data_IF_817879534725
#
_entry.id   IF_817879534725
#
_cell.length_a   1.000
_cell.length_b   1.000
_cell.length_c   1.000
_cell.angle_alpha   90.00
_cell.angle_beta   90.00
_cell.angle_gamma   90.00
#
_symmetry.space_group_name_H-M   'P 1'
#
loop_
_entity.id
_entity.type
_entity.pdbx_description
1 polymer ?
#
# COMPACT_ATOMS: atom_id res chain seq x y z
N UNK A 1 2.68 8.99 -12.22
CA UNK A 1 4.16 9.47 -11.05
C UNK A 1 4.64 8.23 -11.62
N UNK A 2 6.33 8.86 -11.59
CA UNK A 2 7.33 7.88 -12.03
C UNK A 2 8.44 7.81 -10.55
N UNK A 3 8.32 6.52 -9.84
CA UNK A 3 8.50 7.06 -8.36
C UNK A 3 10.14 6.78 -8.68
N UNK A 4 11.01 6.05 -9.41
CA UNK A 4 12.30 5.48 -9.49
C UNK A 4 13.26 6.19 -10.15
N UNK A 5 13.24 7.09 -11.46
CA UNK A 5 14.01 8.02 -12.04
C UNK A 5 14.84 9.51 -11.19
N UNK A 6 14.21 9.52 -10.22
CA UNK A 6 14.74 10.68 -9.77
C UNK A 6 15.20 10.31 -8.23
N UNK A 7 15.30 9.50 -8.04
CA UNK A 7 15.46 9.03 -6.42
C UNK A 7 16.22 7.96 -6.35
N UNK A 8 17.17 7.86 -5.71
CA UNK A 8 17.51 6.76 -5.16
C UNK A 8 16.88 5.59 -4.64
N UNK A 9 17.18 4.45 -5.25
CA UNK A 9 15.80 3.38 -5.58
C UNK A 9 16.50 2.34 -3.85
N UNK A 10 17.60 3.05 -3.08
CA UNK A 10 17.86 3.00 -2.22
C UNK A 10 18.04 3.67 -0.92
N UNK A 11 18.02 3.10 0.75
CA UNK A 11 18.14 4.28 1.46
C UNK A 11 19.06 3.69 2.78
N UNK A 12 19.63 4.01 3.17
CA UNK A 12 20.98 3.90 3.71
C UNK A 12 20.59 3.43 5.61
N UNK A 13 20.57 2.30 6.13
CA UNK A 13 20.60 2.13 7.35
C UNK A 13 21.31 3.29 8.29
N UNK A 14 21.27 3.21 9.84
CA UNK A 14 22.24 3.52 10.67
C UNK A 14 23.60 2.35 10.23
N UNK A 15 23.47 1.46 10.25
CA UNK A 15 24.97 0.42 10.29
C UNK A 15 25.39 0.99 8.54
N UNK A 16 25.37 1.47 8.13
CA UNK A 16 25.45 1.56 6.86
C UNK A 16 25.13 0.76 5.84
N UNK A 17 23.98 -0.07 5.58
CA UNK A 17 23.63 -1.17 4.87
C UNK A 17 22.55 -0.83 4.29
N UNK A 18 22.55 -0.75 2.87
CA UNK A 18 21.64 -0.46 1.91
C UNK A 18 20.35 -1.02 1.81
N UNK A 19 19.22 -0.69 1.89
CA UNK A 19 18.16 -1.02 2.15
C UNK A 19 17.47 -0.29 1.18
N UNK A 20 16.38 -1.19 0.83
CA UNK A 20 15.78 -0.88 -0.62
C UNK A 20 14.65 -0.09 -0.04
N UNK A 21 13.98 1.38 -0.45
CA UNK A 21 13.02 1.54 0.68
C UNK A 21 11.35 0.69 -0.14
N UNK A 22 10.29 1.48 0.60
CA UNK A 22 9.28 1.23 0.54
C UNK A 22 8.47 1.97 -0.81
N UNK A 23 8.14 1.62 -1.63
CA UNK A 23 7.00 2.43 -2.84
C UNK A 23 5.96 2.53 -2.89
N UNK A 24 5.12 3.65 -3.67
CA UNK A 24 3.86 3.58 -3.69
C UNK A 24 3.91 3.91 -5.12
N UNK A 25 3.02 3.02 -5.86
CA UNK A 25 2.97 3.54 -7.21
C UNK A 25 1.40 3.06 -8.20
N UNK A 26 0.58 4.27 -8.90
CA UNK A 26 -0.08 4.00 -9.60
C UNK A 26 -0.04 2.84 -11.01
N UNK A 27 -0.40 1.35 -10.89
CA UNK A 27 -0.62 0.39 -11.96
C UNK A 27 -1.01 0.57 -12.78
N UNK A 28 -2.29 1.89 -12.99
CA UNK A 28 -2.99 1.94 -13.93
C UNK A 28 -2.48 3.05 -14.93
N UNK A 29 -3.02 2.80 -16.05
CA UNK A 29 -2.89 4.02 -17.10
C UNK A 29 -3.65 5.01 -16.43
N UNK A 30 -3.17 6.32 -16.63
CA UNK A 30 -4.03 7.64 -16.40
C UNK A 30 -4.98 7.92 -17.71
N UNK A 31 -5.94 8.02 -17.20
CA UNK A 31 -7.03 8.74 -18.11
C UNK A 31 -8.60 8.39 -16.96
N UNK A 32 -9.86 8.49 -17.94
CA UNK A 32 -10.89 7.78 -17.21
C UNK A 32 -10.81 6.71 -17.49
N UNK A 33 -11.52 5.65 -16.13
CA UNK A 33 -11.12 4.09 -16.11
C UNK A 33 -12.19 4.02 -14.92
N UNK A 34 -12.66 2.81 -14.62
CA UNK A 34 -13.92 2.32 -14.05
C UNK A 34 -12.84 1.59 -12.64
N UNK A 35 -11.81 1.82 -12.67
CA UNK A 35 -10.47 1.01 -11.69
C UNK A 35 -9.33 1.60 -11.57
N UNK A 36 -8.90 1.87 -10.63
CA UNK A 36 -7.40 2.33 -10.66
C UNK A 36 -6.68 1.42 -9.56
N UNK A 37 -5.34 0.58 -9.91
CA UNK A 37 -4.69 0.29 -9.19
C UNK A 37 -3.17 0.59 -9.14
N UNK A 38 -3.45 0.71 -7.26
CA UNK A 38 -2.18 1.22 -6.66
C UNK A 38 -1.49 -0.45 -5.97
N UNK A 39 -0.15 0.10 -6.34
CA UNK A 39 0.93 -1.26 -5.54
C UNK A 39 1.49 -0.36 -4.89
N UNK A 40 1.76 -1.38 -3.57
CA UNK A 40 2.76 -0.46 -2.14
C UNK A 40 3.45 -1.55 -2.29
N UNK A 41 5.06 -1.67 -2.03
CA UNK A 41 5.87 -2.72 -2.34
C UNK A 41 7.11 -2.20 -1.31
N UNK A 42 8.01 -3.43 -0.95
CA UNK A 42 8.72 -3.09 -0.06
C UNK A 42 8.70 -3.80 1.72
N UNK A 43 9.36 -3.29 2.61
CA UNK A 43 10.07 -3.83 3.45
C UNK A 43 8.45 -3.63 4.53
N UNK A 44 8.26 -2.29 4.68
CA UNK A 44 7.22 -1.45 5.44
C UNK A 44 5.15 -1.25 4.38
N UNK A 45 5.75 -1.80 3.24
CA UNK A 45 4.50 -2.28 2.57
C UNK A 45 3.20 -2.50 3.40
N UNK A 46 3.07 -3.48 4.23
CA UNK A 46 1.76 -4.05 4.57
C UNK A 46 1.77 -3.21 6.18
N UNK A 47 2.85 -2.45 7.15
CA UNK A 47 2.82 -1.73 7.67
C UNK A 47 1.67 0.01 7.23
N UNK A 48 2.31 0.64 6.11
CA UNK A 48 1.73 1.40 6.03
C UNK A 48 0.72 1.25 5.36
N UNK A 49 0.08 0.47 4.59
CA UNK A 49 -1.36 0.27 3.82
C UNK A 49 -2.14 -0.27 5.59
N UNK A 50 -1.94 -1.22 6.23
CA UNK A 50 -2.69 -1.15 7.29
C UNK A 50 -3.03 -0.04 8.28
N UNK A 51 -2.37 0.80 8.01
CA UNK A 51 -2.62 2.27 9.26
C UNK A 51 -3.49 3.16 8.61
N UNK A 52 -3.54 3.06 7.05
CA UNK A 52 -5.57 3.94 6.33
C UNK A 52 -6.40 2.50 5.78
N UNK A 53 -6.13 1.26 6.23
CA UNK A 53 -6.99 0.26 5.47
C UNK A 53 -8.04 -0.10 6.86
N UNK A 54 -9.10 -0.13 6.95
CA UNK A 54 -10.00 -0.76 7.39
C UNK A 54 -11.15 -1.64 6.90
N UNK A 55 -10.95 -3.00 7.09
CA UNK A 55 -11.69 -4.06 6.75
C UNK A 55 -12.98 -3.96 7.34
N UNK A 56 -13.89 -4.26 6.65
CA UNK A 56 -15.78 -4.14 7.24
C UNK A 56 -16.33 -5.10 7.75
N UNK A 57 -15.37 -6.31 7.39
CA UNK A 57 -15.97 -7.90 8.31
C UNK A 57 -15.28 -8.45 8.95
N UNK A 58 -14.32 -7.76 9.07
CA UNK A 58 -12.91 -8.65 10.25
C UNK A 58 -12.42 -7.40 10.86
N UNK A 59 -12.20 -8.09 12.01
CA UNK A 59 -11.25 -6.76 12.47
C UNK A 59 -9.50 -7.51 13.05
N UNK A 60 -9.53 -8.19 12.02
CA UNK A 60 -7.79 -8.79 11.28
C UNK A 60 -7.30 -7.79 10.64
N UNK A 61 -6.31 -7.46 11.01
CA UNK A 61 -4.84 -6.41 10.12
C UNK A 61 -4.52 -7.35 8.64
N UNK A 62 -4.12 -6.32 7.80
CA UNK A 62 -3.30 -6.89 6.59
C UNK A 62 -2.13 -7.87 7.05
N UNK A 63 -1.81 -7.92 8.50
CA UNK A 63 -0.61 -8.77 8.73
C UNK A 63 -1.16 -9.97 8.76
N UNK A 64 -2.37 -10.09 9.28
CA UNK A 64 -3.08 -11.38 9.66
C UNK A 64 -3.80 -11.91 8.02
N UNK A 65 -3.51 -11.54 6.83
CA UNK A 65 -4.60 -11.39 6.13
C UNK A 65 -3.22 -12.79 5.35
N UNK A 66 -3.78 -13.92 4.59
CA UNK A 66 -3.03 -14.71 3.97
C UNK A 66 -2.86 -13.97 2.98
N UNK A 67 -1.67 -14.35 2.39
CA UNK A 67 -1.26 -14.28 0.66
C UNK A 67 -2.35 -14.86 -0.13
N UNK A 68 -2.51 -13.83 -1.34
CA UNK A 68 -3.10 -14.19 -2.50
C UNK A 68 -4.84 -13.85 -2.17
N UNK A 69 -5.28 -13.87 -0.77
CA UNK A 69 -6.66 -13.22 -0.38
C UNK A 69 -6.77 -12.06 -1.31
N UNK A 70 -8.36 -11.51 -0.89
CA UNK A 70 -8.47 -10.23 -0.95
C UNK A 70 -9.31 -9.95 0.32
N UNK A 71 -9.72 -8.91 0.75
CA UNK A 71 -10.51 -8.03 1.81
C UNK A 71 -11.03 -6.92 1.04
N UNK A 72 -12.16 -7.08 1.51
CA UNK A 72 -13.23 -5.51 1.37
C UNK A 72 -13.05 -4.70 2.04
N UNK A 73 -12.77 -3.40 2.63
CA UNK A 73 -12.77 -1.81 3.50
C UNK A 73 -12.56 -1.17 2.72
N UNK A 74 -12.36 -0.02 3.70
CA UNK A 74 -12.06 1.32 3.85
C UNK A 74 -10.56 1.61 3.90
N UNK A 75 -10.52 2.78 2.83
CA UNK A 75 -8.72 3.40 3.24
C UNK A 75 -9.76 4.98 3.82
N UNK A 76 -9.47 4.97 4.78
CA UNK A 76 -9.05 6.42 5.69
C UNK A 76 -8.31 7.39 6.00
N UNK A 77 -8.57 8.32 6.25
CA UNK A 77 -7.82 9.75 6.08
C UNK A 77 -6.92 9.77 7.89
N UNK A 78 -6.24 11.06 8.28
CA UNK A 78 -5.66 10.62 9.27
C UNK A 78 -6.67 11.06 10.45
N UNK A 79 -8.14 11.34 10.37
CA UNK A 79 -8.83 11.38 11.10
C UNK A 79 -10.01 10.08 11.47
N UNK A 80 -9.56 9.19 10.67
CA UNK A 80 -10.20 7.66 10.95
C UNK A 80 -11.82 8.18 9.54
N UNK A 81 -11.50 9.13 8.82
CA UNK A 81 -12.85 9.40 7.95
C UNK A 81 -12.52 8.32 6.78
N UNK A 82 -13.73 7.57 6.17
CA UNK A 82 -13.47 7.13 5.45
C UNK A 82 -13.39 7.97 4.03
N UNK A 83 -12.60 7.84 3.20
CA UNK A 83 -12.52 8.36 1.80
C UNK A 83 -12.65 7.81 0.34
N UNK A 84 -12.69 5.99 0.57
CA UNK A 84 -13.11 5.39 -0.59
C UNK A 84 -12.68 3.79 -0.02
N UNK A 85 -13.54 3.30 -0.52
CA UNK A 85 -14.05 2.24 -0.74
C UNK A 85 -12.66 0.88 -1.63
N UNK A 86 -12.40 0.38 -0.87
CA UNK A 86 -11.28 -0.39 -1.75
C UNK A 86 -10.90 -2.09 -2.02
N UNK A 87 -10.37 -2.78 -2.72
CA UNK A 87 -10.55 -4.52 -2.37
C UNK A 87 -9.14 -4.58 -2.18
N UNK A 88 -8.43 -4.52 -1.35
CA UNK A 88 -6.95 -5.10 -1.06
C UNK A 88 -6.45 -6.65 -1.41
N UNK A 89 -5.37 -6.86 -1.73
CA UNK A 89 -4.76 -8.19 -2.00
C UNK A 89 -3.29 -8.13 -1.39
N UNK A 90 -3.23 -8.98 -0.87
CA UNK A 90 -1.49 -9.59 -0.35
C UNK A 90 -1.12 -10.30 -1.01
N UNK A 91 0.19 -9.83 -1.64
CA UNK A 91 0.78 -11.16 -2.38
C UNK A 91 1.96 -11.85 -1.32
#
# INVERSE_FOLDING_TARGET
>A
MDMNKQNSAYSVSPQGIEVEPTICAISTAPGVGGIAVIRVSGQDAIKICNSVFRPLKTDETLTDQPAYTVRYGNIVNEKSIPVDEVLVTVF
#
